data_IF_092578727264
#
_entry.id   IF_092578727264
#
_cell.length_a   1.000
_cell.length_b   1.000
_cell.length_c   1.000
_cell.angle_alpha   90.00
_cell.angle_beta   90.00
_cell.angle_gamma   90.00
#
_symmetry.space_group_name_H-M   'P 1'
#
loop_
_entity.id
_entity.type
_entity.pdbx_description
1 polymer ?
#
# COMPACT_ATOMS: atom_id res chain seq x y z
N UNK A 1 27.99 9.74 43.17
CA UNK A 1 27.41 10.05 42.28
C UNK A 1 26.34 10.99 42.58
N UNK A 2 26.27 12.39 41.42
CA UNK A 2 25.43 13.34 41.66
C UNK A 2 24.06 12.83 41.40
N UNK A 3 22.98 13.63 41.44
CA UNK A 3 21.65 13.99 40.73
C UNK A 3 21.80 14.06 39.12
N UNK A 4 22.63 14.59 39.17
CA UNK A 4 22.70 14.81 37.66
C UNK A 4 23.56 14.12 36.60
N UNK A 5 24.49 13.44 37.97
CA UNK A 5 25.67 12.24 36.75
C UNK A 5 24.42 11.09 36.77
N UNK A 6 23.42 10.68 37.92
CA UNK A 6 22.96 9.76 37.96
C UNK A 6 21.82 10.32 36.27
N UNK A 7 21.53 11.15 36.55
CA UNK A 7 20.51 11.43 35.27
C UNK A 7 21.11 11.59 34.11
N UNK A 8 22.08 11.66 33.56
CA UNK A 8 22.86 11.41 32.23
C UNK A 8 23.06 9.76 32.14
N UNK A 9 23.23 8.99 33.24
CA UNK A 9 23.36 7.44 32.86
C UNK A 9 22.02 6.90 32.57
N UNK A 10 20.96 7.62 32.93
CA UNK A 10 19.27 7.03 33.14
C UNK A 10 19.48 7.35 31.99
N UNK A 11 19.56 8.82 31.18
CA UNK A 11 19.03 9.21 29.85
C UNK A 11 20.11 8.50 28.82
N UNK A 12 21.42 7.64 29.16
CA UNK A 12 22.05 7.02 27.92
C UNK A 12 21.93 5.35 28.00
N UNK A 13 21.33 5.01 29.05
CA UNK A 13 20.81 3.36 29.53
C UNK A 13 19.10 3.54 28.83
N UNK A 14 18.66 4.36 28.50
CA UNK A 14 16.99 4.62 27.25
C UNK A 14 17.70 4.78 26.48
N UNK A 15 18.56 5.89 25.72
CA UNK A 15 18.80 5.64 24.68
C UNK A 15 19.82 4.70 24.03
N UNK A 16 20.25 4.14 24.32
CA UNK A 16 20.94 2.68 24.29
C UNK A 16 20.29 1.66 24.08
N UNK A 17 19.11 1.04 25.08
CA UNK A 17 17.36 0.30 24.97
C UNK A 17 17.17 0.51 23.58
N UNK A 18 16.74 1.94 22.80
CA UNK A 18 16.46 2.12 21.60
C UNK A 18 17.22 1.11 20.47
N UNK A 19 18.22 1.79 20.69
CA UNK A 19 19.75 1.01 20.04
C UNK A 19 19.61 -0.47 19.85
N UNK A 20 19.84 -0.97 21.08
CA UNK A 20 19.26 -2.58 21.23
C UNK A 20 18.19 -3.33 20.42
N UNK A 21 17.11 -2.35 20.81
CA UNK A 21 15.79 -2.74 20.25
C UNK A 21 16.38 -3.13 18.30
N UNK A 22 16.41 -1.79 17.94
CA UNK A 22 16.88 -1.77 16.41
C UNK A 22 17.92 -3.03 16.09
N UNK A 23 18.82 -3.37 16.94
CA UNK A 23 19.81 -4.36 16.72
C UNK A 23 18.80 -6.22 16.51
N UNK A 24 18.08 -6.52 17.50
CA UNK A 24 17.06 -7.33 18.01
C UNK A 24 16.23 -7.40 16.31
N UNK A 25 15.25 -6.56 15.53
CA UNK A 25 14.87 -6.26 14.73
C UNK A 25 15.62 -6.42 13.33
N UNK A 26 16.91 -5.84 13.06
CA UNK A 26 17.58 -6.15 12.07
C UNK A 26 18.05 -7.71 12.21
N UNK A 27 18.53 -8.40 13.22
CA UNK A 27 18.56 -9.74 13.21
C UNK A 27 17.64 -10.46 12.75
N UNK A 28 16.27 -10.39 13.30
CA UNK A 28 15.14 -10.85 13.03
C UNK A 28 14.78 -10.83 11.45
N UNK A 29 15.31 -9.89 10.94
CA UNK A 29 15.51 -9.95 9.16
C UNK A 29 16.53 -10.31 8.36
N UNK A 30 17.62 -11.34 8.92
CA UNK A 30 17.97 -12.09 8.58
C UNK A 30 17.42 -13.24 7.80
N UNK A 31 19.10 -13.56 7.21
CA UNK A 31 18.30 -15.14 6.22
C UNK A 31 17.45 -15.64 6.45
N UNK A 32 17.39 -16.04 7.62
CA UNK A 32 16.83 -17.02 8.62
C UNK A 32 15.43 -16.46 9.59
N UNK A 33 15.29 -15.45 9.73
CA UNK A 33 14.17 -14.18 10.83
C UNK A 33 12.98 -14.78 10.01
N UNK A 34 12.33 -14.20 11.23
CA UNK A 34 10.68 -14.35 10.61
C UNK A 34 10.64 -12.87 9.61
N UNK A 35 11.71 -12.14 9.83
CA UNK A 35 11.02 -10.95 9.09
C UNK A 35 11.84 -10.69 7.84
N UNK A 36 12.78 -11.84 7.21
CA UNK A 36 13.64 -11.74 6.60
C UNK A 36 13.22 -11.23 5.15
N UNK A 37 12.17 -10.90 4.36
CA UNK A 37 10.98 -10.26 3.61
C UNK A 37 11.40 -8.44 3.56
N UNK A 38 11.43 -8.18 4.66
CA UNK A 38 11.23 -6.92 5.25
C UNK A 38 12.64 -5.97 5.71
N UNK A 39 13.70 -7.02 5.56
CA UNK A 39 15.03 -6.40 5.95
C UNK A 39 15.30 -5.22 4.97
N UNK A 40 15.11 -4.68 4.12
CA UNK A 40 15.38 -3.38 3.41
C UNK A 40 14.44 -2.52 4.30
N UNK A 41 12.87 -2.55 4.30
CA UNK A 41 12.09 -1.80 5.65
C UNK A 41 12.55 -1.55 6.37
N UNK A 42 13.04 -3.03 7.47
CA UNK A 42 13.27 -2.34 8.66
C UNK A 42 14.96 -1.77 9.09
N UNK A 43 15.93 -2.12 7.86
CA UNK A 43 17.12 -1.25 8.34
C UNK A 43 16.87 0.68 7.37
N UNK A 44 15.86 0.68 6.53
CA UNK A 44 15.87 2.15 6.23
C UNK A 44 14.94 2.86 7.73
N UNK A 45 14.02 2.07 8.14
CA UNK A 45 13.28 3.22 9.46
C UNK A 45 14.30 2.95 10.51
N UNK A 46 15.13 1.54 10.87
CA UNK A 46 15.86 2.12 11.73
C UNK A 46 17.24 3.26 11.44
N UNK A 47 17.93 3.02 10.55
CA UNK A 47 18.70 4.11 10.22
C UNK A 47 18.04 5.22 9.82
N UNK A 48 17.05 5.90 9.85
CA UNK A 48 16.14 7.03 10.11
C UNK A 48 16.06 7.44 11.37
N UNK A 49 15.80 6.25 12.64
CA UNK A 49 15.57 6.41 13.86
C UNK A 49 16.45 6.60 14.72
N UNK A 50 18.06 5.83 13.95
CA UNK A 50 19.31 5.97 14.73
C UNK A 50 19.84 7.08 14.66
N UNK A 51 19.34 8.07 13.01
CA UNK A 51 20.06 9.29 12.87
C UNK A 51 19.36 10.29 13.77
N UNK A 52 18.04 10.67 14.19
CA UNK A 52 17.36 10.88 15.46
C UNK A 52 17.74 10.79 17.09
N UNK A 53 18.16 9.46 17.26
CA UNK A 53 19.21 8.92 18.07
C UNK A 53 20.19 9.31 18.44
N UNK A 54 20.74 9.45 17.45
CA UNK A 54 22.41 9.86 17.53
C UNK A 54 22.17 11.56 17.47
N UNK A 55 21.26 12.15 17.39
CA UNK A 55 21.64 13.70 17.31
C UNK A 55 20.98 14.07 19.08
N UNK A 56 19.89 12.73 19.51
CA UNK A 56 19.37 12.94 20.96
C UNK A 56 21.16 12.75 21.86
N UNK A 57 21.70 11.60 21.53
CA UNK A 57 22.92 11.45 22.12
C UNK A 57 24.35 12.65 21.95
N UNK A 58 24.30 13.81 21.21
CA UNK A 58 24.60 14.69 20.91
C UNK A 58 24.58 15.69 21.82
N UNK A 59 23.37 16.17 21.78
CA UNK A 59 22.99 16.88 22.95
C UNK A 59 22.62 16.41 24.64
N UNK A 60 23.22 15.56 24.64
CA UNK A 60 23.35 15.05 25.66
C UNK A 60 24.45 15.05 26.36
N UNK A 61 25.60 14.69 25.21
CA UNK A 61 27.15 15.10 25.41
C UNK A 61 27.53 16.86 26.04
N UNK A 62 26.44 18.09 24.72
CA UNK A 62 26.54 18.85 25.08
C UNK A 62 26.03 19.29 26.59
N UNK A 63 25.02 18.60 27.05
CA UNK A 63 24.48 19.26 28.10
C UNK A 63 25.47 18.54 29.41
N UNK A 64 26.49 17.75 29.44
CA UNK A 64 26.96 17.05 30.26
C UNK A 64 28.58 17.55 30.30
N UNK A 65 28.80 18.47 29.19
CA UNK A 65 29.42 19.54 29.35
C UNK A 65 29.74 20.82 29.52
N UNK A 66 28.28 21.03 29.46
CA UNK A 66 27.91 22.66 30.07
C UNK A 66 27.02 22.46 31.38
N UNK A 67 27.13 21.65 31.81
CA UNK A 67 26.81 21.61 33.39
C UNK A 67 25.11 21.77 33.34
N UNK A 68 24.30 21.06 32.47
CA UNK A 68 22.41 21.84 32.78
C UNK A 68 21.86 20.45 32.67
N UNK A 69 22.35 19.33 32.38
CA UNK A 69 21.58 18.09 32.67
C UNK A 69 20.11 17.76 33.28
N UNK A 70 19.79 18.94 33.97
CA UNK A 70 18.72 18.73 35.32
C UNK A 70 17.80 19.84 34.13
N UNK A 71 17.93 20.64 33.59
CA UNK A 71 17.41 21.75 32.47
C UNK A 71 17.18 20.85 31.52
N UNK A 72 17.79 20.45 30.66
CA UNK A 72 18.09 19.65 29.99
C UNK A 72 17.03 18.24 29.69
N UNK A 73 16.96 17.96 30.73
CA UNK A 73 16.84 16.19 30.77
C UNK A 73 15.63 16.24 31.04
N UNK A 74 14.42 16.91 31.17
CA UNK A 74 13.29 16.46 30.28
C UNK A 74 12.96 16.89 29.21
N UNK A 75 13.61 17.53 28.66
CA UNK A 75 13.15 17.49 27.23
C UNK A 75 13.60 16.54 26.30
N UNK A 76 14.90 15.90 27.03
CA UNK A 76 15.59 14.89 26.59
C UNK A 76 14.50 13.32 26.76
N UNK A 77 14.37 13.19 27.73
CA UNK A 77 13.40 12.33 28.25
C UNK A 77 11.85 11.97 26.95
N UNK A 78 11.51 13.39 26.75
CA UNK A 78 10.57 13.84 25.55
C UNK A 78 10.80 13.05 24.45
N UNK A 79 12.23 13.89 23.81
CA UNK A 79 13.06 13.00 22.90
C UNK A 79 12.98 11.84 22.46
N UNK A 80 13.07 10.93 23.59
CA UNK A 80 13.51 9.76 23.55
C UNK A 80 12.33 8.96 23.26
N UNK A 81 10.99 9.43 24.22
CA UNK A 81 10.14 8.55 24.10
C UNK A 81 9.89 8.64 22.64
N UNK A 82 9.65 9.90 22.01
CA UNK A 82 9.26 10.06 20.55
C UNK A 82 9.90 9.43 19.33
N UNK A 83 11.04 8.69 19.81
CA UNK A 83 11.62 7.89 19.05
C UNK A 83 11.21 6.38 19.43
N UNK A 84 10.98 6.02 20.83
CA UNK A 84 10.10 4.92 20.48
C UNK A 84 8.43 4.98 20.21
N UNK A 85 8.02 6.19 20.48
CA UNK A 85 6.45 6.34 19.42
C UNK A 85 6.24 6.51 18.20
N UNK A 86 7.39 6.64 17.45
CA UNK A 86 7.67 6.13 16.10
C UNK A 86 7.98 5.16 15.77
N UNK A 87 8.64 4.60 16.66
CA UNK A 87 9.43 2.76 16.20
C UNK A 87 7.61 2.20 16.70
N UNK A 88 7.27 2.43 17.61
CA UNK A 88 5.99 1.58 17.87
C UNK A 88 4.86 1.41 16.70
N UNK A 89 4.87 2.78 16.32
CA UNK A 89 4.10 2.41 15.13
C UNK A 89 4.54 1.45 14.09
N UNK A 90 5.36 1.36 13.58
CA UNK A 90 5.93 0.13 12.95
C UNK A 90 5.87 -1.06 13.52
N UNK A 91 6.58 -1.44 14.34
CA UNK A 91 6.60 -2.47 15.84
C UNK A 91 5.68 -3.04 16.17
N UNK A 92 4.49 -2.46 16.27
CA UNK A 92 3.81 -3.04 16.59
C UNK A 92 2.84 -4.14 14.86
N UNK A 93 3.00 -3.40 14.07
CA UNK A 93 2.20 -3.89 12.36
C UNK A 93 3.48 -4.97 11.97
N UNK A 94 5.14 -4.82 11.89
CA UNK A 94 5.85 -5.94 11.93
C UNK A 94 5.42 -6.94 12.87
N UNK A 95 5.07 -6.78 13.98
CA UNK A 95 4.84 -7.67 15.33
C UNK A 95 3.71 -8.88 14.90
N UNK A 96 2.80 -8.70 14.16
CA UNK A 96 1.67 -9.38 13.48
C UNK A 96 2.63 -10.44 12.33
N UNK A 97 3.24 -10.57 12.50
CA UNK A 97 3.47 -11.76 11.30
C UNK A 97 4.71 -12.63 12.43
N UNK A 98 4.28 -12.51 13.86
CA UNK A 98 4.91 -13.73 15.02
C UNK A 98 3.77 -14.04 15.34
N UNK A 99 2.59 -13.63 15.09
CA UNK A 99 1.36 -14.34 15.44
C UNK A 99 0.73 -15.19 14.46
N UNK A 100 1.05 -16.76 15.22
CA UNK A 100 0.33 -17.64 14.07
C UNK A 100 -1.08 -17.24 12.76
N UNK A 101 -2.21 -16.87 13.94
CA UNK A 101 -3.17 -16.57 13.42
C UNK A 101 -3.05 -15.60 12.24
N UNK A 102 -2.34 -14.33 11.71
CA UNK A 102 -1.93 -13.71 11.09
C UNK A 102 -1.10 -13.80 10.06
N UNK A 103 -0.01 -14.47 10.96
CA UNK A 103 1.51 -14.72 9.77
C UNK A 103 1.08 -15.42 8.72
N UNK A 104 0.27 -15.98 8.22
CA UNK A 104 0.07 -16.79 6.64
C UNK A 104 -0.57 -15.46 6.32
N UNK A 105 -1.81 -15.06 6.49
CA UNK A 105 -2.56 -14.02 5.32
C UNK A 105 -1.74 -12.89 5.16
N UNK A 106 -0.81 -11.92 6.20
CA UNK A 106 -0.25 -10.84 5.87
C UNK A 106 1.40 -11.71 4.95
N UNK A 107 1.95 -12.95 5.34
CA UNK A 107 2.63 -13.07 4.18
C UNK A 107 2.10 -13.17 3.32
N UNK A 108 1.46 -14.12 2.71
CA UNK A 108 0.89 -14.11 1.53
C UNK A 108 0.76 -12.65 1.16
N UNK A 109 -0.23 -11.49 1.84
CA UNK A 109 -0.65 -10.00 1.40
C UNK A 109 0.90 -9.21 0.70
N UNK A 110 1.96 -9.43 1.96
CA UNK A 110 3.51 -8.71 1.61
C UNK A 110 3.42 -9.26 0.31
N UNK A 111 3.68 -10.92 -0.45
CA UNK A 111 4.02 -10.96 -1.65
C UNK A 111 3.31 -10.61 -2.38
N UNK A 112 2.14 -10.73 -2.07
CA UNK A 112 1.12 -9.79 -3.10
C UNK A 112 1.12 -8.43 -3.15
N UNK A 113 1.02 -7.65 -2.17
CA UNK A 113 1.86 -6.10 -2.90
C UNK A 113 3.27 -6.42 -3.27
N UNK A 114 4.12 -6.81 -3.02
CA UNK A 114 5.21 -6.87 -3.74
C UNK A 114 5.40 -7.57 -5.43
N UNK A 115 4.56 -8.81 -5.71
CA UNK A 115 4.08 -9.10 -6.99
C UNK A 115 3.69 -8.44 -7.67
N UNK A 116 2.76 -7.26 -7.31
CA UNK A 116 2.04 -6.07 -8.04
C UNK A 116 2.80 -4.94 -7.96
N UNK A 117 3.62 -4.70 -7.48
CA UNK A 117 4.49 -3.60 -7.11
C UNK A 117 5.97 -3.46 -7.77
N UNK A 118 6.70 -4.52 -7.90
CA UNK A 118 7.77 -5.10 -8.49
C UNK A 118 8.11 -5.11 -10.01
N UNK A 119 6.95 -5.09 -10.44
CA UNK A 119 7.46 -4.64 -12.21
C UNK A 119 7.52 -3.73 -12.49
N UNK A 120 7.03 -2.34 -11.91
CA UNK A 120 7.19 -1.21 -12.36
C UNK A 120 8.69 -0.79 -11.56
N UNK A 121 8.76 -1.05 -10.25
CA UNK A 121 10.36 -1.21 -9.53
C UNK A 121 11.47 -1.40 -10.92
N UNK A 122 11.14 -2.51 -11.04
CA UNK A 122 11.94 -3.13 -12.23
C UNK A 122 12.39 -2.06 -13.31
N UNK A 123 11.30 -2.03 -13.94
CA UNK A 123 10.95 -0.90 -15.09
C UNK A 123 12.04 0.80 -14.62
N UNK A 124 11.26 1.14 -13.55
CA UNK A 124 12.25 2.15 -12.61
C UNK A 124 13.82 2.41 -12.36
N UNK A 125 14.31 0.96 -12.17
CA UNK A 125 15.68 0.70 -12.03
C UNK A 125 16.43 0.35 -13.06
N UNK A 126 16.10 0.21 -14.48
CA UNK A 126 16.50 -0.16 -15.58
C UNK A 126 17.06 1.05 -16.38
N UNK A 127 16.98 2.19 -15.97
CA UNK A 127 17.83 3.14 -16.15
C UNK A 127 19.23 3.65 -14.81
N UNK A 128 19.09 2.97 -13.95
CA UNK A 128 20.48 2.81 -13.19
C UNK A 128 20.27 4.26 -12.12
N UNK A 129 19.16 4.82 -12.19
CA UNK A 129 19.24 6.00 -10.73
C UNK A 129 19.01 5.46 -9.66
N UNK A 130 19.82 5.09 -8.40
CA UNK A 130 19.92 4.97 -7.33
C UNK A 130 18.93 5.20 -6.58
N UNK A 131 18.44 6.62 -7.14
CA UNK A 131 17.02 7.33 -5.80
C UNK A 131 15.92 6.81 -6.44
N UNK A 132 15.65 5.83 -7.29
CA UNK A 132 14.49 5.18 -8.11
C UNK A 132 14.70 3.49 -6.71
N UNK A 133 15.30 3.36 -6.08
CA UNK A 133 15.52 2.10 -5.27
C UNK A 133 13.95 2.50 -4.17
N UNK A 134 13.28 1.91 -4.08
CA UNK A 134 11.43 2.25 -3.60
C UNK A 134 11.41 0.93 -3.10
N UNK A 135 11.36 0.76 -1.42
CA UNK A 135 10.44 -0.90 -0.78
C UNK A 135 8.60 -0.54 -0.68
N UNK A 136 8.14 -1.46 -1.23
CA UNK A 136 7.08 -1.80 -1.77
C UNK A 136 6.16 -1.40 -0.02
N UNK A 137 5.33 -1.50 0.09
CA UNK A 137 4.19 -1.20 1.24
C UNK A 137 4.35 -2.03 2.02
N UNK A 138 4.43 -1.98 3.37
CA UNK A 138 3.87 -3.19 4.39
C UNK A 138 2.61 -3.09 4.67
N UNK A 139 1.85 -4.25 4.47
CA UNK A 139 0.57 -4.38 4.84
C UNK A 139 0.39 -4.24 6.53
N UNK A 140 -0.98 -3.86 7.00
CA UNK A 140 -0.80 -4.96 8.45
C UNK A 140 -2.64 -4.33 8.74
N UNK A 141 -3.10 -4.81 9.71
CA UNK A 141 -4.60 -4.71 9.83
C UNK A 141 -5.12 -2.81 10.44
N UNK A 142 -6.05 -2.52 10.18
CA UNK A 142 -6.29 -1.14 10.77
C UNK A 142 -7.84 -1.63 11.23
N UNK A 143 -8.19 -0.42 11.79
CA UNK A 143 -9.71 -0.38 12.28
C UNK A 143 -10.27 0.40 11.28
N UNK A 144 -9.96 0.68 10.06
CA UNK A 144 -10.77 1.40 8.94
C UNK A 144 -11.76 0.28 8.38
N UNK A 145 -12.69 1.00 7.56
CA UNK A 145 -13.74 0.52 6.84
C UNK A 145 -13.67 -0.16 5.58
N UNK A 146 -12.51 0.02 4.91
CA UNK A 146 -11.65 -0.30 3.70
C UNK A 146 -10.23 -0.19 3.68
N UNK A 147 -9.57 -0.97 2.46
CA UNK A 147 -8.08 -1.01 2.65
C UNK A 147 -7.63 0.18 2.49
N UNK A 148 -6.32 1.02 2.84
CA UNK A 148 -6.24 2.73 2.74
C UNK A 148 -4.72 2.17 2.76
N UNK A 149 -4.08 3.00 1.83
CA UNK A 149 -2.67 2.93 2.02
C UNK A 149 -2.26 4.60 2.53
N UNK A 150 -1.22 4.39 3.85
CA UNK A 150 -0.74 5.33 4.09
C UNK A 150 0.99 5.78 3.13
N UNK A 151 0.49 6.90 2.24
CA UNK A 151 1.94 6.67 1.30
C UNK A 151 2.91 7.37 1.59
N UNK A 152 4.23 7.18 1.60
CA UNK A 152 5.01 7.90 1.81
C UNK A 152 5.10 9.45 1.77
N UNK A 153 5.76 10.60 2.54
CA UNK A 153 5.30 11.99 3.01
C UNK A 153 3.84 12.28 2.80
N UNK A 154 2.97 11.48 2.93
CA UNK A 154 1.31 12.86 3.28
C UNK A 154 0.47 12.54 4.55
N UNK A 155 -0.16 13.80 5.00
CA UNK A 155 -1.02 13.86 5.95
C UNK A 155 -1.35 12.92 6.03
N UNK A 156 -1.44 12.23 7.32
CA UNK A 156 -2.61 11.08 7.96
C UNK A 156 -3.69 12.13 9.02
N UNK A 157 -4.71 11.58 9.03
CA UNK A 157 -5.71 11.64 9.86
C UNK A 157 -6.17 10.17 10.75
N UNK A 158 -6.02 10.65 11.94
CA UNK A 158 -5.95 9.26 12.50
C UNK A 158 -7.23 9.30 13.31
N UNK A 159 -7.96 8.04 13.35
CA UNK A 159 -9.13 7.82 14.35
C UNK A 159 -8.87 8.62 15.86
N UNK A 160 -9.76 9.49 16.05
CA UNK A 160 -9.03 10.34 17.30
C UNK A 160 -8.46 9.32 18.55
N UNK A 161 -8.23 8.40 18.57
CA UNK A 161 -7.44 8.94 20.41
C UNK A 161 -7.32 10.04 20.72
N UNK A 162 -8.76 10.20 21.64
CA UNK A 162 -8.62 11.74 22.21
C UNK A 162 -7.42 11.46 23.63
N UNK A 163 -6.20 11.64 23.32
CA UNK A 163 -5.29 12.75 24.21
C UNK A 163 -3.79 12.60 23.97
N UNK A 164 -3.08 11.73 22.76
CA UNK A 164 -1.49 11.79 23.07
C UNK A 164 -0.55 11.83 21.62
N UNK A 165 -1.87 11.64 20.55
CA UNK A 165 -0.74 11.76 19.12
C UNK A 165 -1.11 13.30 18.68
N UNK A 166 0.37 14.49 18.99
CA UNK A 166 -0.06 15.66 18.13
C UNK A 166 -0.29 15.23 16.68
N UNK A 167 -0.86 16.26 15.83
CA UNK A 167 -0.23 16.54 14.99
C UNK A 167 0.91 16.49 14.09
N UNK A 168 2.13 16.94 14.99
CA UNK A 168 3.18 16.64 14.86
C UNK A 168 3.73 15.18 14.52
N UNK A 169 3.59 14.74 15.74
CA UNK A 169 3.78 13.15 15.55
C UNK A 169 3.47 12.63 14.18
N UNK A 170 2.11 12.68 13.60
CA UNK A 170 1.74 12.32 12.88
C UNK A 170 2.47 12.87 11.72
N UNK A 171 2.69 13.85 11.27
CA UNK A 171 3.63 14.59 10.36
C UNK A 171 5.06 13.95 10.08
N UNK A 172 5.37 13.87 11.53
CA UNK A 172 6.73 12.85 11.46
C UNK A 172 6.56 11.22 10.89
N UNK A 173 5.59 10.62 11.05
CA UNK A 173 5.36 9.40 10.48
C UNK A 173 5.24 9.11 9.36
N UNK A 174 4.67 9.96 8.71
CA UNK A 174 4.22 10.30 7.09
C UNK A 174 5.90 10.33 6.77
N UNK A 175 7.08 10.84 7.16
CA UNK A 175 8.12 11.09 6.31
C UNK A 175 9.12 9.89 6.63
N UNK A 176 8.33 8.67 6.93
CA UNK A 176 9.41 7.63 6.86
C UNK A 176 9.28 7.02 5.84
N UNK A 177 10.43 6.02 5.72
CA UNK A 177 10.95 5.41 4.81
C UNK A 177 10.41 4.05 3.90
N UNK A 178 8.78 4.10 4.47
CA UNK A 178 8.04 2.53 4.11
C UNK A 178 6.61 2.91 3.50
N UNK A 179 5.80 2.78 2.65
CA UNK A 179 4.44 3.10 3.01
C UNK A 179 3.79 2.27 3.29
N UNK A 180 2.96 1.98 3.80
CA UNK A 180 1.93 1.05 4.69
C UNK A 180 0.71 1.27 4.07
N UNK A 181 -0.04 -0.45 4.08
CA UNK A 181 -1.65 -0.44 3.14
C UNK A 181 -2.19 -0.98 4.41
N UNK A 182 -2.87 -0.47 4.88
CA UNK A 182 -4.31 -1.08 6.02
C UNK A 182 -5.52 -1.51 5.46
N UNK A 183 -5.29 -3.00 5.78
CA UNK A 183 -6.57 -3.81 5.79
C UNK A 183 -7.84 -3.44 6.91
N UNK A 184 -8.67 -3.40 6.89
CA UNK A 184 -9.87 -3.55 8.11
C UNK A 184 -9.74 -4.77 8.64
N UNK A 185 -9.44 -5.45 9.72
CA UNK A 185 -9.64 -6.17 11.01
C UNK A 185 -10.85 -6.92 10.55
N UNK A 186 -12.16 -6.67 10.11
CA UNK A 186 -12.77 -7.51 9.16
C UNK A 186 -12.56 -8.57 8.09
N UNK A 187 -11.55 -7.86 7.20
CA UNK A 187 -11.10 -8.50 6.25
C UNK A 187 -9.92 -9.31 6.73
N UNK A 188 -9.50 -9.57 8.06
CA UNK A 188 -8.62 -10.56 8.16
C UNK A 188 -8.80 -12.05 7.85
N UNK A 189 -9.85 -12.24 8.06
CA UNK A 189 -10.14 -14.24 7.06
C UNK A 189 -10.76 -14.16 6.27
N UNK A 190 -10.75 -13.10 5.49
CA UNK A 190 -11.57 -13.35 3.70
C UNK A 190 -10.57 -12.27 3.03
N UNK A 191 -10.06 -14.09 2.30
CA UNK A 191 -8.90 -14.21 1.10
C UNK A 191 -9.53 -13.48 -0.08
N UNK A 192 -10.60 -13.50 -0.46
CA UNK A 192 -11.76 -12.53 -1.77
C UNK A 192 -10.87 -11.48 -1.76
N UNK A 193 -11.04 -10.73 -0.47
CA UNK A 193 -11.11 -9.18 -0.87
C UNK A 193 -9.69 -8.76 -0.72
N UNK A 194 -8.26 -9.87 -0.81
CA UNK A 194 -6.95 -9.27 -0.67
C UNK A 194 -6.64 -8.77 -2.19
N UNK A 195 -7.64 -8.80 -3.65
CA UNK A 195 -7.79 -8.13 -4.09
C UNK A 195 -7.67 -6.95 -4.42
N UNK A 196 -8.26 -6.49 -3.45
CA UNK A 196 -8.92 -4.81 -3.20
C UNK A 196 -7.32 -4.14 -2.96
N UNK A 197 -6.04 -4.97 -2.24
CA UNK A 197 -5.09 -4.23 -1.97
C UNK A 197 -4.02 -4.00 -3.41
N UNK A 198 -4.26 -4.47 -4.96
CA UNK A 198 -4.33 -3.73 -5.48
C UNK A 198 -3.94 -2.31 -6.18
N UNK A 199 -5.02 -1.30 -5.87
CA UNK A 199 -5.38 -0.58 -5.50
C UNK A 199 -5.07 0.30 -4.70
N UNK A 200 -4.33 -0.08 -3.84
CA UNK A 200 -3.32 0.62 -2.40
C UNK A 200 -2.10 0.68 -3.14
N UNK A 201 -1.94 -0.67 -3.71
CA UNK A 201 -0.45 -0.61 -4.18
C UNK A 201 -0.18 0.42 -5.74
N UNK A 202 -1.72 0.70 -6.56
CA UNK A 202 -1.70 1.51 -7.51
C UNK A 202 -1.61 3.24 -7.25
N UNK A 203 -1.83 3.78 -5.56
CA UNK A 203 -1.44 4.81 -5.06
C UNK A 203 -0.12 4.92 -4.53
N UNK A 204 0.34 3.74 -4.32
CA UNK A 204 1.81 3.77 -3.83
C UNK A 204 2.75 3.96 -5.18
N UNK A 205 2.28 3.60 -6.41
CA UNK A 205 3.09 3.05 -7.75
C UNK A 205 3.16 4.88 -8.20
N UNK A 206 1.70 5.67 -8.29
CA UNK A 206 1.58 6.78 -8.99
C UNK A 206 2.20 7.52 -7.81
N UNK A 207 2.54 7.62 -6.48
CA UNK A 207 3.72 8.57 -5.72
C UNK A 207 4.87 8.37 -5.90
N UNK A 208 4.92 7.16 -5.66
CA UNK A 208 6.73 6.69 -5.72
C UNK A 208 7.55 7.29 -6.74
N UNK A 209 6.86 7.04 -8.04
CA UNK A 209 7.59 7.14 -9.35
C UNK A 209 6.92 8.35 -9.79
N UNK A 210 6.42 9.23 -9.10
CA UNK A 210 5.61 10.72 -9.82
C UNK A 210 5.08 10.78 -11.16
N UNK A 211 4.30 9.85 -10.88
CA UNK A 211 3.31 9.32 -12.09
C UNK A 211 2.11 10.84 -12.49
N UNK A 212 1.71 11.05 -11.05
CA UNK A 212 0.52 12.18 -11.14
C UNK A 212 0.51 13.13 -12.54
N UNK A 213 2.10 14.10 -12.35
CA UNK A 213 2.13 15.33 -13.32
C UNK A 213 2.20 14.91 -14.59
N UNK A 214 2.56 13.23 -14.96
CA UNK A 214 2.64 12.98 -16.68
C UNK A 214 1.29 12.56 -17.35
N UNK A 215 0.16 11.72 -16.03
CA UNK A 215 -0.85 11.51 -16.50
C UNK A 215 -1.99 12.98 -16.16
N UNK A 216 -1.95 13.97 -15.66
CA UNK A 216 -2.47 15.20 -15.55
C UNK A 216 -2.11 15.67 -16.92
N UNK A 217 -1.04 15.66 -17.55
CA UNK A 217 -0.36 16.74 -18.57
C UNK A 217 -1.19 15.45 -19.88
N UNK A 218 -1.82 14.35 -20.36
CA UNK A 218 -2.73 13.77 -21.16
C UNK A 218 -3.97 14.84 -21.25
N UNK A 219 -4.10 15.17 -20.16
CA UNK A 219 -5.96 15.83 -20.62
C UNK A 219 -5.93 17.33 -21.02
N UNK A 220 -4.47 17.35 -21.22
CA UNK A 220 -4.59 18.93 -22.22
C UNK A 220 -3.78 18.73 -23.62
N UNK A 221 -3.83 19.47 -24.25
CA UNK A 221 -3.49 19.42 -25.78
C UNK A 221 -1.82 19.39 -25.72
N UNK A 222 -1.61 18.15 -26.36
CA UNK A 222 -1.76 17.82 -27.65
C UNK A 222 -2.92 16.22 -27.35
N UNK A 223 -3.09 16.45 -25.98
CA UNK A 223 -4.31 15.12 -25.73
C UNK A 223 -6.01 15.03 -26.34
N UNK A 224 -6.77 14.79 -25.76
CA UNK A 224 -8.06 14.52 -26.02
C UNK A 224 -9.02 15.73 -25.34
N UNK A 225 -9.70 16.38 -26.48
CA UNK A 225 -10.23 17.39 -26.02
C UNK A 225 -12.00 17.45 -25.37
N UNK A 226 -11.65 17.29 -24.26
CA UNK A 226 -12.85 17.18 -23.27
C UNK A 226 -13.92 18.14 -22.84
N UNK A 227 -14.89 18.46 -23.06
CA UNK A 227 -15.88 19.34 -22.06
C UNK A 227 -15.12 20.02 -20.70
N UNK A 228 -14.69 21.07 -20.55
CA UNK A 228 -14.38 21.73 -19.44
C UNK A 228 -14.93 20.95 -18.20
N UNK A 229 -16.22 20.91 -17.98
CA UNK A 229 -17.01 20.71 -16.86
C UNK A 229 -16.80 19.10 -16.69
N UNK A 230 -16.36 17.75 -17.33
CA UNK A 230 -16.09 16.46 -17.26
C UNK A 230 -14.65 16.29 -17.00
N UNK A 231 -13.50 17.51 -17.42
CA UNK A 231 -12.19 17.36 -17.25
C UNK A 231 -12.09 17.69 -16.11
N UNK A 232 -12.54 18.68 -15.44
CA UNK A 232 -12.13 19.20 -13.89
C UNK A 232 -12.61 17.98 -13.30
N UNK A 233 -13.32 17.00 -13.16
CA UNK A 233 -14.23 16.02 -12.28
C UNK A 233 -13.09 14.70 -12.44
N UNK A 234 -12.73 14.66 -14.02
CA UNK A 234 -11.78 13.83 -13.88
C UNK A 234 -10.41 14.16 -13.54
N UNK A 235 -9.94 15.55 -14.03
CA UNK A 235 -8.61 15.46 -12.87
C UNK A 235 -8.71 15.28 -11.32
N UNK A 236 -9.94 15.33 -10.60
CA UNK A 236 -10.08 15.63 -8.91
C UNK A 236 -9.94 13.77 -9.00
N UNK A 237 -10.54 13.08 -9.51
CA UNK A 237 -10.53 11.77 -9.61
C UNK A 237 -9.48 11.04 -10.04
N UNK A 238 -8.39 11.72 -10.59
CA UNK A 238 -7.35 11.04 -11.63
C UNK A 238 -6.38 10.24 -10.54
N UNK A 239 -6.23 10.19 -9.22
CA UNK A 239 -5.80 8.95 -8.56
C UNK A 239 -6.33 8.15 -8.35
N UNK A 240 -7.72 7.89 -8.19
CA UNK A 240 -8.92 7.07 -7.76
C UNK A 240 -8.86 6.09 -9.02
N UNK A 241 -8.75 6.77 -10.25
CA UNK A 241 -9.21 6.49 -11.76
C UNK A 241 -7.60 5.45 -12.10
N UNK A 242 -6.37 6.21 -11.65
CA UNK A 242 -5.24 5.37 -11.82
C UNK A 242 -5.04 4.04 -11.03
N UNK A 243 -5.23 4.30 -9.61
CA UNK A 243 -5.15 2.95 -9.17
C UNK A 243 -6.48 1.80 -9.22
N UNK A 244 -7.45 2.16 -9.92
CA UNK A 244 -8.32 1.46 -10.89
C UNK A 244 -7.62 0.66 -11.95
N UNK A 245 -7.01 1.72 -12.69
CA UNK A 245 -6.28 1.11 -13.54
C UNK A 245 -5.59 0.26 -13.91
N UNK A 246 -4.56 0.43 -12.48
CA UNK A 246 -2.84 -0.11 -11.94
C UNK A 246 -4.10 -1.36 -11.81
N UNK A 247 -4.79 -1.66 -10.74
CA UNK A 247 -5.25 -2.86 -10.17
C UNK A 247 -5.86 -3.74 -11.39
N UNK A 248 -6.65 -3.36 -12.38
CA UNK A 248 -7.12 -4.12 -13.16
C UNK A 248 -6.08 -4.80 -13.68
N UNK A 249 -4.64 -3.84 -14.09
CA UNK A 249 -3.94 -4.44 -15.03
C UNK A 249 -3.20 -5.66 -14.43
N UNK A 250 -3.14 -5.92 -12.84
CA UNK A 250 -2.14 -6.62 -11.90
C UNK A 250 -2.87 -7.38 -11.24
N UNK A 251 -4.18 -7.98 -11.58
CA UNK A 251 -5.36 -8.53 -11.02
C UNK A 251 -6.39 -9.26 -12.04
N UNK A 252 -6.35 -8.35 -13.46
CA UNK A 252 -7.37 -8.76 -14.15
C UNK A 252 -9.37 -8.82 -13.41
N UNK A 253 -9.89 -9.45 -14.05
CA UNK A 253 -11.20 -9.59 -13.86
C UNK A 253 -11.62 -9.92 -12.30
N UNK A 254 -10.78 -10.03 -11.67
CA UNK A 254 -10.77 -10.43 -10.15
C UNK A 254 -11.04 -9.44 -9.13
N UNK A 255 -9.78 -8.42 -9.86
CA UNK A 255 -10.12 -6.65 -8.81
C UNK A 255 -11.31 -6.30 -9.29
N UNK A 256 -11.80 -6.49 -10.40
CA UNK A 256 -13.32 -5.64 -10.62
C UNK A 256 -14.48 -6.74 -10.47
N UNK A 257 -14.21 -7.66 -10.29
CA UNK A 257 -15.38 -8.44 -8.82
C UNK A 257 -14.91 -8.09 -7.90
N UNK A 258 -13.82 -8.06 -7.16
CA UNK A 258 -13.92 -7.41 -5.73
C UNK A 258 -14.42 -5.87 -5.62
N UNK A 259 -14.36 -4.70 -6.59
CA UNK A 259 -14.46 -4.02 -6.80
C UNK A 259 -15.93 -3.41 -6.89
N UNK A 260 -17.00 -4.39 -7.49
CA UNK A 260 -18.13 -4.04 -7.89
C UNK A 260 -18.95 -4.64 -6.35
N UNK A 261 -17.82 -5.82 -5.49
CA UNK A 261 -19.22 -5.95 -4.29
C UNK A 261 -19.01 -5.03 -3.16
N UNK A 262 -17.71 -4.00 -3.34
CA UNK A 262 -17.75 -3.28 -2.30
C UNK A 262 -18.06 -2.06 -2.83
N UNK A 263 -18.53 -1.70 -4.24
CA UNK A 263 -19.63 -0.82 -4.36
C UNK A 263 -20.86 -0.81 -3.90
N UNK A 264 -21.20 -2.16 -4.59
CA UNK A 264 -23.00 -2.82 -4.69
C UNK A 264 -23.33 -1.82 -2.80
N UNK A 265 -22.92 -1.90 -1.87
CA UNK A 265 -23.45 -1.35 -0.85
C UNK A 265 -23.20 0.05 -0.68
N UNK A 266 -22.83 0.46 -1.44
CA UNK A 266 -23.00 1.96 -1.39
C UNK A 266 -24.64 2.47 -1.44
N UNK A 267 -25.11 3.32 -0.61
CA UNK A 267 -26.18 4.17 -0.42
C UNK A 267 -26.72 4.64 -2.03
N UNK A 268 -27.32 3.86 -2.73
CA UNK A 268 -27.78 5.19 -4.19
C UNK A 268 -28.70 5.97 -3.52
N UNK A 269 -27.83 6.85 -4.19
CA UNK A 269 -27.93 8.54 -3.39
C UNK A 269 -28.65 8.82 -5.25
N UNK A 270 -29.41 9.61 -4.96
CA UNK A 270 -30.18 10.49 -6.62
C UNK A 270 -29.48 11.74 -6.05
N UNK A 271 -28.90 11.98 -4.81
CA UNK A 271 -28.46 13.57 -4.65
C UNK A 271 -26.87 13.57 -4.64
N UNK A 272 -26.26 14.90 -5.54
CA UNK A 272 -25.39 15.43 -5.46
C UNK A 272 -24.45 14.68 -3.91
N UNK A 273 -22.83 14.21 -4.25
CA UNK A 273 -22.51 13.91 -3.20
C UNK A 273 -22.24 15.08 -2.75
N UNK A 274 -21.98 14.93 -1.36
CA UNK A 274 -21.43 16.32 -0.15
C UNK A 274 -20.50 16.23 -0.78
N UNK A 275 -19.38 17.43 -0.76
CA UNK A 275 -18.08 17.64 -1.22
C UNK A 275 -16.96 16.74 -0.72
N UNK A 276 -17.30 16.29 0.19
CA UNK A 276 -16.19 14.94 0.45
C UNK A 276 -16.28 13.95 -0.23
N UNK A 277 -17.81 13.45 -0.46
CA UNK A 277 -17.79 12.27 -2.13
C UNK A 277 -17.27 13.00 -3.32
N UNK A 278 -16.69 13.83 -3.38
CA UNK A 278 -16.40 14.37 -4.22
C UNK A 278 -15.30 14.12 -4.91
N UNK A 279 -14.22 13.31 -4.30
CA UNK A 279 -13.14 12.90 -4.06
C UNK A 279 -13.08 11.37 -5.14
N UNK A 280 -14.07 10.71 -5.00
CA UNK A 280 -14.05 9.32 -5.64
C UNK A 280 -15.06 9.37 -7.43
N UNK A 281 -14.81 9.03 -8.07
CA UNK A 281 -15.81 8.81 -9.46
C UNK A 281 -17.14 7.76 -8.58
N UNK A 282 -17.76 8.03 -9.43
CA UNK A 282 -19.20 7.54 -9.18
C UNK A 282 -18.98 5.71 -9.52
N UNK A 283 -19.83 4.97 -8.66
CA UNK A 283 -19.21 3.44 -8.46
C UNK A 283 -19.43 3.36 -9.83
N UNK A 284 -20.52 3.17 -10.71
CA UNK A 284 -20.92 3.14 -12.23
C UNK A 284 -19.72 3.40 -13.27
N UNK A 285 -19.02 4.63 -13.14
CA UNK A 285 -17.74 5.01 -13.49
C UNK A 285 -16.33 4.00 -13.04
N UNK A 286 -16.37 3.86 -12.11
CA UNK A 286 -15.41 2.92 -11.47
C UNK A 286 -15.66 1.53 -12.21
N UNK A 287 -16.72 0.95 -12.10
CA UNK A 287 -16.97 -0.16 -13.05
C UNK A 287 -16.65 -0.49 -14.31
N UNK A 288 -16.91 0.82 -14.96
CA UNK A 288 -17.24 0.67 -16.11
C UNK A 288 -15.56 1.56 -16.86
N UNK A 289 -14.58 2.00 -15.76
CA UNK A 289 -13.28 2.39 -16.25
C UNK A 289 -12.71 0.76 -16.41
N UNK A 290 -12.98 0.14 -14.91
CA UNK A 290 -11.85 -1.56 -14.93
C UNK A 290 -12.40 -2.46 -16.54
N UNK A 291 -14.14 -2.37 -16.80
CA UNK A 291 -14.11 -3.14 -17.54
C UNK A 291 -13.36 -2.53 -19.19
N UNK A 292 -13.52 -1.52 -19.33
CA UNK A 292 -12.46 -1.14 -20.45
C UNK A 292 -11.08 -1.31 -20.48
N UNK A 293 -10.56 -1.33 -19.06
CA UNK A 293 -9.44 -2.27 -18.92
C UNK A 293 -9.23 -3.11 -19.54
N UNK A 294 -10.30 -4.15 -19.03
CA UNK A 294 -9.89 -5.59 -19.17
C UNK A 294 -10.19 -5.85 -20.90
N UNK A 295 -11.27 -5.20 -21.48
CA UNK A 295 -10.86 -4.89 -23.01
C UNK A 295 -9.86 -4.72 -24.10
N UNK A 296 -8.99 -3.81 -22.98
CA UNK A 296 -7.63 -3.54 -23.44
C UNK A 296 -6.63 -5.10 -23.26
N UNK A 297 -7.00 -5.29 -22.29
CA UNK A 297 -6.34 -6.64 -22.34
C UNK A 297 -6.46 -8.03 -22.46
N UNK A 298 -7.39 -7.87 -24.02
CA UNK A 298 -8.15 -8.93 -24.43
C UNK A 298 -8.99 -10.09 -23.84
N UNK A 299 -9.62 -9.28 -22.90
CA UNK A 299 -10.82 -9.80 -21.85
C UNK A 299 -12.13 -9.43 -21.96
N UNK A 300 -12.36 -9.12 -23.13
CA UNK A 300 -13.59 -8.85 -23.72
C UNK A 300 -15.23 -9.17 -23.18
N UNK A 301 -14.39 -10.35 -23.10
CA UNK A 301 -15.92 -11.44 -22.36
C UNK A 301 -16.25 -11.27 -20.83
N UNK A 302 -15.14 -11.36 -20.17
CA UNK A 302 -14.82 -11.22 -18.88
C UNK A 302 -16.09 -9.34 -19.00
N UNK A 303 -15.04 -8.16 -19.09
CA UNK A 303 -15.73 -6.86 -19.26
C UNK A 303 -17.08 -7.32 -19.72
N UNK A 304 -17.68 -7.98 -20.46
CA UNK A 304 -18.90 -7.35 -21.03
C UNK A 304 -20.14 -8.17 -19.79
N UNK A 305 -19.29 -9.33 -19.23
CA UNK A 305 -20.30 -10.41 -18.42
C UNK A 305 -19.81 -8.92 -16.71
N UNK A 306 -19.00 -8.89 -16.73
CA UNK A 306 -18.96 -7.84 -15.49
C UNK A 306 -19.78 -6.48 -15.32
N UNK A 307 -20.24 -5.79 -16.54
CA UNK A 307 -21.51 -4.54 -17.04
C UNK A 307 -22.53 -5.58 -16.96
N UNK A 308 -22.29 -6.54 -17.17
CA UNK A 308 -23.95 -7.10 -17.62
C UNK A 308 -24.29 -7.02 -15.91
N UNK A 309 -23.42 -7.92 -15.06
CA UNK A 309 -24.06 -7.94 -13.69
C UNK A 309 -24.36 -6.92 -12.88
N UNK A 310 -23.33 -6.00 -12.95
CA UNK A 310 -23.31 -4.28 -12.70
C UNK A 310 -24.97 -3.32 -12.72
N UNK A 311 -25.24 -3.94 -14.12
CA UNK A 311 -26.44 -3.02 -14.55
C UNK A 311 -27.99 -4.21 -13.88
N UNK A 312 -27.91 -5.55 -13.46
CA UNK A 312 -28.66 -6.11 -12.37
C UNK A 312 -28.97 -5.28 -10.93
N UNK A 313 -27.97 -4.81 -10.60
CA UNK A 313 -27.96 -4.19 -9.21
C UNK A 313 -28.06 -2.26 -9.59
N UNK A 314 -27.63 -2.07 -10.55
CA UNK A 314 -27.61 -0.56 -11.04
C UNK A 314 -27.91 -0.02 -12.15
N UNK A 315 -29.42 -0.01 -12.86
CA UNK A 315 -29.86 -0.62 -13.91
C UNK A 315 -28.94 0.85 -14.65
N UNK A 316 -28.80 0.30 -16.06
CA UNK A 316 -28.41 1.91 -16.98
C UNK A 316 -29.12 3.31 -16.55
N UNK A 317 -28.11 3.97 -16.42
CA UNK A 317 -28.38 5.07 -16.66
C UNK A 317 -29.69 5.80 -17.93
N UNK A 318 -30.52 6.42 -17.69
CA UNK A 318 -31.47 7.41 -18.91
C UNK A 318 -30.60 8.03 -19.38
N UNK A 319 -31.46 8.68 -20.93
CA UNK A 319 -30.46 9.51 -21.25
C UNK A 319 -30.40 11.15 -21.08
N UNK A 320 -31.09 11.32 -20.01
CA UNK A 320 -31.27 12.24 -18.98
C UNK A 320 -30.43 12.45 -17.81
N UNK A 321 -29.58 10.94 -17.68
CA UNK A 321 -28.61 10.74 -16.57
C UNK A 321 -27.42 11.92 -16.82
N UNK A 322 -26.99 12.41 -15.55
CA UNK A 322 -25.81 13.25 -14.93
C UNK A 322 -24.88 12.04 -15.40
N UNK A 323 -24.49 11.33 -15.31
CA UNK A 323 -23.67 9.83 -15.53
C UNK A 323 -23.02 10.02 -16.87
N UNK A 324 -24.09 9.76 -17.86
CA UNK A 324 -23.78 9.68 -19.27
C UNK A 324 -22.42 10.51 -19.87
N UNK A 325 -22.31 11.60 -19.26
CA UNK A 325 -20.64 12.04 -20.22
C UNK A 325 -19.59 11.73 -19.61
N UNK A 326 -19.45 11.00 -18.56
CA UNK A 326 -18.32 10.64 -18.25
C UNK A 326 -18.47 8.99 -18.56
N UNK A 327 -19.33 8.20 -18.36
CA UNK A 327 -19.58 7.27 -19.66
C UNK A 327 -18.98 7.06 -21.13
N UNK A 328 -19.00 7.96 -21.70
CA UNK A 328 -18.97 8.05 -23.05
C UNK A 328 -17.15 8.67 -22.71
N UNK A 329 -16.61 8.99 -22.12
CA UNK A 329 -15.46 9.26 -21.59
C UNK A 329 -14.53 8.21 -21.18
N UNK A 330 -14.94 7.47 -21.04
CA UNK A 330 -14.41 5.98 -19.97
C UNK A 330 -13.01 5.72 -21.03
N UNK A 331 -13.85 5.53 -22.46
CA UNK A 331 -12.53 4.99 -23.38
C UNK A 331 -11.62 5.73 -23.31
N UNK A 332 -11.76 7.17 -23.99
CA UNK A 332 -10.76 7.85 -24.24
C UNK A 332 -10.00 8.29 -22.74
N UNK A 333 -10.33 7.92 -21.56
CA UNK A 333 -9.35 8.35 -19.91
C UNK A 333 -8.49 7.06 -19.66
N UNK A 334 -9.35 6.25 -20.43
CA UNK A 334 -8.26 4.62 -20.36
C UNK A 334 -7.47 4.59 -21.57
N UNK A 335 -7.54 5.05 -22.27
CA UNK A 335 -6.65 5.34 -23.51
C UNK A 335 -5.60 6.13 -23.13
N UNK A 336 -5.82 7.74 -22.61
CA UNK A 336 -4.61 8.15 -21.66
C UNK A 336 -3.58 7.45 -20.81
N UNK A 337 -4.24 7.02 -19.87
CA UNK A 337 -3.43 6.46 -18.92
C UNK A 337 -3.08 5.22 -19.24
N UNK A 338 -3.11 4.43 -20.37
CA UNK A 338 -2.55 3.23 -20.80
C UNK A 338 -1.66 3.63 -21.71
N UNK A 339 -1.93 4.83 -22.28
CA UNK A 339 -1.02 5.17 -23.49
C UNK A 339 0.34 6.21 -22.81
N UNK A 340 0.20 6.42 -22.04
CA UNK A 340 1.21 7.10 -21.39
C UNK A 340 2.64 6.97 -21.35
N UNK A 341 3.37 7.49 -21.62
CA UNK A 341 4.87 7.04 -21.40
C UNK A 341 5.08 7.89 -20.27
N UNK A 342 6.39 6.87 -19.12
CA UNK A 342 6.53 7.28 -17.93
C UNK A 342 8.08 7.65 -18.15
N UNK A 343 8.50 8.94 -17.85
CA UNK A 343 9.79 9.01 -17.53
C UNK A 343 11.09 8.53 -16.94
N UNK A 344 10.11 8.15 -15.60
CA UNK A 344 10.49 7.45 -14.05
C UNK A 344 10.22 6.03 -14.68
N UNK A 345 10.03 5.18 -15.83
CA UNK A 345 10.09 3.83 -16.29
C UNK A 345 11.03 3.76 -17.46
N UNK A 346 11.34 4.59 -17.69
CA UNK A 346 12.44 4.85 -18.74
C UNK A 346 11.41 4.88 -20.49
N UNK A 347 10.86 5.56 -19.97
CA UNK A 347 9.72 5.89 -21.22
C UNK A 347 8.45 5.52 -22.01
N UNK A 348 8.61 3.92 -21.06
CA UNK A 348 7.40 3.04 -20.54
C UNK A 348 6.45 3.17 -20.39
N UNK A 349 5.36 2.46 -20.72
CA UNK A 349 3.40 2.69 -20.75
C UNK A 349 3.45 1.86 -19.23
N UNK A 350 2.47 1.84 -18.45
CA UNK A 350 1.74 1.21 -17.67
C UNK A 350 1.55 -0.33 -18.35
N UNK A 351 1.25 -0.71 -19.67
CA UNK A 351 0.97 -2.35 -20.12
C UNK A 351 2.65 -2.99 -20.71
N UNK A 352 3.36 -2.19 -20.96
CA UNK A 352 4.15 -2.87 -20.89
C UNK A 352 5.21 -2.94 -19.91
N UNK A 353 5.00 -2.55 -18.33
CA UNK A 353 4.92 -2.69 -17.14
C UNK A 353 4.77 -3.94 -16.45
N UNK A 354 3.14 -3.78 -16.42
CA UNK A 354 2.43 -4.70 -15.76
C UNK A 354 1.51 -5.56 -16.46
N UNK A 355 1.96 -6.84 -16.43
CA UNK A 355 1.17 -7.92 -17.16
C UNK A 355 0.60 -8.71 -16.01
N UNK A 356 -1.18 -8.94 -16.06
CA UNK A 356 -1.59 -10.19 -15.79
C UNK A 356 -2.33 -11.47 -17.05
N UNK A 357 -1.21 -12.46 -16.72
CA UNK A 357 -1.45 -13.06 -18.22
C UNK A 357 -1.53 -14.35 -18.61
N UNK A 358 -2.01 -14.54 -16.85
CA UNK A 358 -3.07 -15.84 -17.24
C UNK A 358 -4.21 -15.66 -18.15
N UNK A 359 -5.00 -16.88 -19.03
CA UNK A 359 -5.48 -16.96 -19.78
C UNK A 359 -6.84 -16.73 -19.45
N UNK A 360 -8.24 -16.75 -19.99
CA UNK A 360 -9.29 -16.84 -19.09
C UNK A 360 -9.63 -18.51 -18.78
N UNK A 361 -9.32 -19.26 -19.82
CA UNK A 361 -9.55 -20.70 -19.39
C UNK A 361 -8.83 -21.49 -18.93
N UNK A 362 -7.03 -21.01 -18.26
CA UNK A 362 -6.57 -21.27 -17.17
C UNK A 362 -7.40 -21.12 -15.96
N UNK A 363 -7.39 -19.95 -15.98
CA UNK A 363 -7.99 -19.73 -14.74
C UNK A 363 -9.30 -20.09 -14.20
N UNK A 364 -10.32 -20.64 -15.42
CA UNK A 364 -11.67 -21.01 -14.60
C UNK A 364 -11.06 -22.84 -14.38
N UNK A 365 -9.96 -23.35 -15.08
CA UNK A 365 -9.86 -24.49 -15.19
C UNK A 365 -9.02 -24.37 -13.42
N UNK A 366 -8.33 -23.46 -13.19
CA UNK A 366 -7.59 -23.53 -11.82
C UNK A 366 -8.76 -22.85 -10.78
N UNK A 367 -9.72 -22.44 -11.04
CA UNK A 367 -10.92 -22.29 -10.28
C UNK A 367 -11.79 -23.66 -9.90
N UNK A 368 -11.83 -24.41 -11.46
CA UNK A 368 -12.53 -25.32 -10.58
C UNK A 368 -12.08 -26.36 -10.17
N UNK A 369 -10.43 -26.27 -10.14
CA UNK A 369 -9.69 -27.28 -8.91
C UNK A 369 -9.66 -26.83 -8.13
N UNK A 370 -9.36 -25.74 -7.70
CA UNK A 370 -9.53 -25.30 -6.33
C UNK A 370 -10.69 -25.38 -5.24
N UNK A 371 -12.06 -25.05 -6.13
CA UNK A 371 -13.48 -25.73 -5.53
C UNK A 371 -13.53 -26.89 -5.39
N UNK A 372 -12.69 -27.89 -6.03
CA UNK A 372 -12.98 -29.65 -5.89
C UNK A 372 -11.43 -30.08 -4.66
N UNK A 373 -11.16 -28.98 -3.92
CA UNK A 373 -9.59 -29.35 -3.45
C UNK A 373 -8.50 -29.18 -3.74
N UNK A 374 -8.24 -28.75 -4.82
CA UNK A 374 -7.21 -29.57 -5.77
C UNK A 374 -6.15 -28.58 -6.23
N UNK A 375 -4.89 -28.79 -6.26
CA UNK A 375 -3.68 -27.77 -6.25
C UNK A 375 -3.96 -27.19 -7.65
N UNK A 376 -3.67 -25.66 -7.80
CA UNK A 376 -4.06 -25.04 -9.08
C UNK A 376 -2.69 -24.86 -9.64
N UNK A 377 -2.37 -24.66 -11.19
CA UNK A 377 -1.41 -25.13 -11.82
C UNK A 377 -0.25 -23.62 -11.81
N UNK A 378 -1.28 -22.47 -11.56
CA UNK A 378 -0.56 -21.00 -11.19
C UNK A 378 0.23 -21.51 -9.86
N UNK A 379 1.73 -20.83 -10.44
CA UNK A 379 2.81 -20.45 -9.30
C UNK A 379 2.93 -18.99 -9.58
N UNK A 380 2.00 -17.80 -9.62
CA UNK A 380 2.25 -16.25 -10.12
C UNK A 380 0.98 -16.17 -8.15
N UNK A 381 1.84 -15.37 -7.74
CA UNK A 381 1.03 -15.06 -6.39
C UNK A 381 -0.26 -14.34 -6.70
N UNK A 382 -0.18 -13.62 -7.77
CA UNK A 382 -1.04 -12.48 -7.98
C UNK A 382 -2.54 -13.18 -8.56
N UNK A 383 -2.32 -14.93 -9.39
CA UNK A 383 -3.32 -15.49 -10.08
C UNK A 383 -3.60 -15.86 -8.95
N UNK A 384 -2.78 -16.69 -7.85
CA UNK A 384 -3.57 -17.31 -6.69
C UNK A 384 -4.37 -16.04 -6.03
N UNK A 385 -4.29 -14.97 -5.86
CA UNK A 385 -5.61 -13.97 -4.86
C UNK A 385 -6.52 -13.61 -5.95
N UNK A 386 -6.55 -13.72 -7.01
CA UNK A 386 -7.39 -13.97 -7.75
C UNK A 386 -8.16 -14.96 -8.30
N UNK A 387 -8.03 -16.53 -7.85
CA UNK A 387 -8.65 -17.37 -8.02
C UNK A 387 -9.19 -17.29 -6.40
N UNK A 388 -8.77 -16.99 -5.65
CA UNK A 388 -9.48 -16.68 -4.18
C UNK A 388 -10.80 -16.20 -4.28
N UNK A 389 -10.40 -14.69 -5.18
CA UNK A 389 -12.00 -13.89 -5.33
C UNK A 389 -12.93 -14.79 -6.43
N UNK A 390 -12.57 -15.25 -7.26
CA UNK A 390 -13.22 -16.12 -8.71
C UNK A 390 -14.17 -17.15 -8.05
N UNK A 391 -12.98 -18.02 -7.37
CA UNK A 391 -13.70 -19.01 -7.00
C UNK A 391 -15.06 -18.93 -5.76
N UNK A 392 -14.84 -17.72 -4.45
CA UNK A 392 -15.86 -17.44 -3.86
C UNK A 392 -16.83 -16.54 -4.70
N UNK A 393 -16.49 -15.73 -5.55
CA UNK A 393 -17.98 -15.56 -6.94
C UNK A 393 -18.59 -17.08 -7.31
N UNK A 394 -17.90 -17.71 -7.66
CA UNK A 394 -18.41 -18.37 -8.22
C UNK A 394 -19.66 -19.74 -7.50
N UNK A 395 -18.97 -20.01 -6.36
CA UNK A 395 -19.76 -20.75 -5.30
C UNK A 395 -19.10 -20.16 -3.83
N UNK A 396 -19.82 -19.22 -3.36
CA UNK A 396 -19.46 -19.00 -2.22
C UNK A 396 -19.79 -19.39 -0.74
N UNK A 397 -21.11 -21.05 -1.35
CA UNK A 397 -20.75 -21.45 -0.12
C UNK A 397 -20.08 -22.67 -0.01
N UNK A 398 -19.94 -22.90 -1.46
CA UNK A 398 -18.16 -24.16 -1.24
C UNK A 398 -17.50 -23.96 -1.27
N UNK A 399 -16.95 -22.51 -1.14
CA UNK A 399 -15.54 -21.62 -0.77
C UNK A 399 -15.71 -21.79 0.56
N UNK A 400 -16.59 -21.36 1.38
CA UNK A 400 -16.59 -21.48 2.32
C UNK A 400 -16.78 -23.05 3.23
N UNK A 401 -17.35 -23.72 2.40
CA UNK A 401 -17.30 -25.42 3.28
C UNK A 401 -16.61 -25.83 3.69
N UNK A 402 -15.83 -26.63 5.03
CA UNK A 402 -14.80 -27.54 4.99
C UNK A 402 -14.97 -28.83 4.39
N UNK A 403 -14.35 -29.13 3.43
CA UNK A 403 -13.66 -30.78 2.89
C UNK A 403 -12.73 -31.15 4.13
N UNK A 404 -13.08 -32.22 4.85
CA UNK A 404 -11.83 -32.80 5.34
C UNK A 404 -10.98 -31.80 6.57
N UNK A 405 -11.48 -30.59 7.10
CA UNK A 405 -11.37 -30.01 8.17
C UNK A 405 -10.61 -28.21 7.20
N UNK A 406 -10.50 -28.41 5.74
CA UNK A 406 -10.16 -27.36 5.77
C UNK A 406 -10.63 -27.07 4.44
N UNK A 407 -10.99 -25.67 4.47
CA UNK A 407 -11.90 -24.68 3.61
C UNK A 407 -11.38 -24.50 2.58
N UNK A 408 -11.90 -24.33 1.15
CA UNK A 408 -10.90 -24.01 -0.11
C UNK A 408 -9.96 -22.17 0.07
N UNK A 409 -10.74 -21.62 0.84
CA UNK A 409 -9.95 -20.48 1.58
C UNK A 409 -8.46 -20.82 2.23
N UNK A 410 -8.66 -21.51 3.68
CA UNK A 410 -7.41 -21.91 3.66
C UNK A 410 -6.41 -22.88 2.99
N UNK A 411 -6.96 -23.56 2.27
CA UNK A 411 -6.05 -24.54 1.60
C UNK A 411 -5.59 -23.49 0.24
N UNK A 412 -5.70 -22.84 -0.50
CA UNK A 412 -5.87 -20.63 -1.11
C UNK A 412 -4.48 -20.76 -0.93
N UNK A 413 -4.65 -20.22 0.61
CA UNK A 413 -3.77 -19.71 1.49
C UNK A 413 -2.05 -20.54 1.43
N UNK A 414 -2.59 -21.90 2.32
CA UNK A 414 -1.27 -22.39 2.33
C UNK A 414 -1.04 -23.25 0.80
N UNK A 415 -1.56 -22.82 -0.10
CA UNK A 415 -0.58 -23.07 -1.50
C UNK A 415 0.25 -21.66 -1.59
N UNK A 416 -0.66 -20.77 -1.55
CA UNK A 416 0.13 -19.38 -1.79
C UNK A 416 1.63 -18.84 -0.65
N UNK A 417 1.29 -19.84 0.28
CA UNK A 417 2.34 -19.50 1.62
C UNK A 417 3.45 -20.84 0.76
N UNK A 418 2.91 -21.62 0.04
CA UNK A 418 4.22 -22.32 -0.26
C UNK A 418 5.30 -21.69 -1.73
N UNK A 419 4.50 -21.07 -2.66
CA UNK A 419 4.92 -19.85 -3.82
C UNK A 419 5.95 -18.45 -2.61
N UNK A 420 5.96 -18.36 -1.77
CA UNK A 420 6.90 -17.49 -1.08
C UNK A 420 8.10 -17.82 -1.09
N UNK A 421 9.22 -17.46 -2.10
CA UNK A 421 10.21 -17.44 -2.09
C UNK A 421 11.14 -17.23 -1.07
N UNK A 422 12.06 -17.69 -0.48
CA UNK A 422 12.87 -17.58 0.59
C UNK A 422 14.11 -16.56 0.47
N UNK A 423 13.97 -15.70 -0.83
CA UNK A 423 15.19 -14.52 -0.92
C UNK A 423 14.48 -13.48 -0.21
N UNK A 424 15.78 -12.54 0.19
CA UNK A 424 15.25 -11.07 0.37
C UNK A 424 14.89 -10.96 -0.75
N UNK A 425 14.10 -9.36 -0.30
CA UNK A 425 13.57 -8.49 -0.82
C UNK A 425 14.71 -6.94 -1.09
N UNK A 426 15.32 -7.58 0.04
CA UNK A 426 16.57 -6.39 0.01
C UNK A 426 16.93 -5.85 -1.65
N UNK A 427 16.65 -4.64 -1.96
CA UNK A 427 17.89 -4.24 -2.76
C UNK A 427 18.90 -4.12 -2.66
N UNK A 428 20.34 -4.42 -3.21
CA UNK A 428 21.68 -3.69 -2.74
C UNK A 428 21.18 -2.31 -1.99
N UNK A 429 20.89 -2.49 -0.58
CA UNK A 429 20.86 -0.93 0.33
C UNK A 429 22.37 -0.40 -0.22
N UNK A 430 22.46 0.52 -0.59
CA UNK A 430 24.22 1.18 -0.59
C UNK A 430 24.55 1.49 0.57
N UNK A 431 25.81 2.28 0.85
CA UNK A 431 26.20 2.66 2.12
C UNK A 431 25.86 4.35 1.66
N UNK A 432 25.40 4.99 0.77
CA UNK A 432 24.76 6.14 0.15
C UNK A 432 23.16 5.95 0.74
N UNK A 433 22.52 5.25 0.78
CA UNK A 433 21.32 5.47 1.26
C UNK A 433 21.40 5.29 3.03
N UNK A 434 21.39 4.37 3.24
CA UNK A 434 21.89 4.39 4.43
C UNK A 434 22.54 5.92 5.63
N UNK A 435 23.29 6.29 4.65
CA UNK A 435 23.45 7.81 5.25
C UNK A 435 22.52 8.90 4.96
N UNK A 436 21.36 8.48 4.08
CA UNK A 436 20.29 9.67 3.42
C UNK A 436 19.35 9.66 4.63
N UNK A 437 18.96 8.54 4.89
CA UNK A 437 18.21 7.82 5.77
C UNK A 437 18.62 8.39 7.22
N UNK A 438 19.67 8.36 7.58
CA UNK A 438 20.39 8.76 8.73
C UNK A 438 19.71 10.65 9.25
N UNK A 439 20.24 11.11 7.81
CA UNK A 439 20.28 12.36 7.32
C UNK A 439 18.94 12.79 7.87
N UNK A 440 17.98 12.39 7.36
CA UNK A 440 16.78 12.58 7.46
C UNK A 440 16.27 12.13 8.78
N UNK A 441 16.68 11.43 8.99
CA UNK A 441 16.74 11.25 11.04
C UNK A 441 17.02 12.43 11.33
N UNK A 442 18.65 13.17 11.35
CA UNK A 442 19.01 14.49 11.66
C UNK A 442 17.88 15.42 11.88
N UNK A 443 17.13 15.64 10.47
CA UNK A 443 16.38 16.39 9.69
C UNK A 443 15.48 16.44 10.39
N UNK A 444 14.79 15.27 11.04
CA UNK A 444 13.63 15.19 12.16
C UNK A 444 13.73 15.73 13.01
N UNK A 445 14.92 15.46 13.79
CA UNK A 445 15.05 15.66 15.22
C UNK A 445 14.62 17.60 15.29
N UNK A 446 15.21 18.07 13.87
CA UNK A 446 15.63 19.96 14.04
C UNK A 446 13.86 20.27 13.74
N UNK A 447 12.92 19.26 13.09
CA UNK A 447 11.61 19.58 12.91
C UNK A 447 10.89 20.15 13.94
N UNK A 448 11.03 19.92 15.23
CA UNK A 448 10.81 20.43 16.02
C UNK A 448 11.82 21.36 17.08
N UNK A 449 11.29 22.61 16.98
CA UNK A 449 11.62 23.71 17.44
C UNK A 449 11.99 23.33 19.09
N UNK A 450 12.59 23.70 19.51
CA UNK A 450 13.13 23.77 20.90
C UNK A 450 11.72 23.99 21.87
N UNK A 451 11.26 22.59 22.52
CA UNK A 451 9.92 23.12 23.48
C UNK A 451 10.09 23.99 24.33
N UNK A 452 10.93 24.86 24.41
CA UNK A 452 11.32 26.01 25.22
C UNK A 452 11.33 27.37 24.32
N UNK A 453 11.00 27.14 22.92
CA UNK A 453 10.90 28.61 22.22
C UNK A 453 9.20 28.44 22.37
#
# INVERSE_FOLDING_TARGET
MGIAERKLVELRDKLAGVTAEFAWWLSAAEERGTLRKHQSQLRRLTSQLDGYATEIARRLDQAETGGDILEAGRAMQVRILEVHRLWDHFRSKFALRYLPAFSKYLGLADEFVWACYRPILDAAEAPGDPAMVKEAPLVFFSGQYAPITHQRNVPFTTESVKEEHSIEFLQLVQRLPVPLIGLPWYQASHLPDMVLIAHEVGHTVERDFEMAEVTVKQFYPPGPTLPAATRDSWLRWLPEVFADVFATLSVGDAYLSGLADLLAVEPRSDKPPAEEKLRYPPATVRVAIGAEVLRRMNLTGKSDARLADWRTVHPRPGDADSLNPFLADVSTIVDCLLGARYPRLGGRTLRECVKFEPTAEELDDDIDLVLQGRRPYTIDVRTVVALARLAFERDPAGFLAKNDHVSVEQWILDHGITLIDNKSRASVITAVEDKDDRAAGVALFDTRGDPHD
#
